data_IF_230904120468
#
_entry.id   IF_230904120468
#
_cell.length_a   1.000
_cell.length_b   1.000
_cell.length_c   1.000
_cell.angle_alpha   90.00
_cell.angle_beta   90.00
_cell.angle_gamma   90.00
#
_symmetry.space_group_name_H-M   'P 1'
#
loop_
_entity.id
_entity.type
_entity.pdbx_description
1 polymer ?
#
# COMPACT_ATOMS: atom_id res chain seq x y z
N UNK A 1 32.43 -33.63 2.34
CA UNK A 1 32.90 -32.17 2.48
C UNK A 1 31.58 -31.63 1.63
N UNK A 2 31.69 -31.63 0.54
CA UNK A 2 30.41 -30.98 -0.80
C UNK A 2 28.85 -31.14 0.14
N UNK A 3 28.44 -32.01 0.46
CA UNK A 3 27.38 -32.63 1.07
C UNK A 3 26.87 -32.22 2.63
N UNK A 4 27.95 -31.79 3.02
CA UNK A 4 27.34 -30.57 4.45
C UNK A 4 27.36 -29.17 3.79
N UNK A 5 28.26 -28.76 2.72
CA UNK A 5 27.70 -27.41 2.18
C UNK A 5 26.20 -26.98 1.85
N UNK A 6 25.86 -28.24 1.15
CA UNK A 6 24.69 -28.28 0.48
C UNK A 6 23.16 -28.22 1.48
N UNK A 7 23.37 -28.67 2.72
CA UNK A 7 22.30 -28.68 3.50
C UNK A 7 22.27 -27.61 3.98
N UNK A 8 24.01 -27.17 4.61
CA UNK A 8 23.42 -25.66 5.14
C UNK A 8 23.48 -24.29 4.20
N UNK A 9 23.47 -24.71 3.03
CA UNK A 9 22.69 -23.94 2.02
C UNK A 9 21.07 -23.72 1.90
N UNK A 10 20.83 -25.13 2.30
CA UNK A 10 19.39 -25.39 1.89
C UNK A 10 18.77 -24.87 3.51
N UNK A 11 18.89 -24.62 4.37
CA UNK A 11 18.71 -24.34 5.37
C UNK A 11 18.28 -22.72 5.55
N UNK A 12 19.82 -22.33 5.07
CA UNK A 12 19.51 -20.71 5.08
C UNK A 12 18.65 -20.28 4.04
N UNK A 13 17.88 -20.79 3.01
CA UNK A 13 16.89 -20.90 2.04
C UNK A 13 15.70 -20.38 2.77
N UNK A 14 15.68 -21.59 3.02
CA UNK A 14 14.44 -21.55 4.58
C UNK A 14 13.92 -21.52 5.25
N UNK A 15 15.40 -20.36 5.88
CA UNK A 15 15.06 -19.24 6.79
C UNK A 15 14.88 -17.64 6.64
N UNK A 16 15.37 -17.32 5.26
CA UNK A 16 14.79 -16.38 4.77
C UNK A 16 13.18 -16.44 4.06
N UNK A 17 12.89 -17.38 3.62
CA UNK A 17 11.34 -17.48 3.37
C UNK A 17 10.30 -17.52 4.25
N UNK A 18 10.52 -18.32 5.22
CA UNK A 18 9.91 -18.11 6.79
C UNK A 18 9.61 -16.67 7.54
N UNK A 19 10.49 -15.68 7.07
CA UNK A 19 10.61 -14.80 7.97
C UNK A 19 9.27 -13.33 6.80
N UNK A 20 9.48 -13.77 5.48
CA UNK A 20 8.91 -13.22 4.73
C UNK A 20 7.77 -13.02 4.69
N UNK A 21 7.18 -14.69 4.87
CA UNK A 21 5.76 -15.37 5.03
C UNK A 21 5.30 -14.76 6.46
N UNK A 22 6.24 -14.50 7.60
CA UNK A 22 5.94 -14.01 8.93
C UNK A 22 5.54 -12.51 9.47
N UNK A 23 6.37 -11.37 8.26
CA UNK A 23 5.68 -10.39 7.89
C UNK A 23 5.08 -9.98 7.36
N UNK A 24 4.22 -10.77 6.53
CA UNK A 24 3.30 -10.63 5.31
C UNK A 24 1.86 -10.55 6.02
N UNK A 25 2.24 -11.92 6.44
CA UNK A 25 0.85 -12.17 8.14
C UNK A 25 0.92 -11.15 8.99
N UNK A 26 1.81 -10.16 9.44
CA UNK A 26 2.01 -9.21 10.31
C UNK A 26 1.23 -8.06 9.57
N UNK A 27 1.86 -7.60 8.46
CA UNK A 27 1.22 -6.53 7.33
C UNK A 27 -0.39 -6.65 7.09
N UNK A 28 -0.71 -7.83 7.12
CA UNK A 28 -1.83 -8.35 6.39
C UNK A 28 -3.14 -8.02 7.77
N UNK A 29 -2.44 -8.39 8.78
CA UNK A 29 -3.66 -7.95 10.11
C UNK A 29 -3.44 -6.47 10.67
N UNK A 30 -1.98 -6.32 10.67
CA UNK A 30 -2.44 -4.73 10.87
C UNK A 30 -3.45 -3.95 10.01
N UNK A 31 -3.00 -3.97 8.45
CA UNK A 31 -4.56 -3.50 7.62
C UNK A 31 -5.59 -3.91 8.13
N UNK A 32 -6.19 -5.08 8.18
CA UNK A 32 -6.85 -5.24 9.00
C UNK A 32 -7.74 -4.76 10.04
N UNK A 33 -6.91 -4.45 10.88
CA UNK A 33 -7.13 -4.04 12.18
C UNK A 33 -7.11 -2.58 11.95
N UNK A 34 -6.79 -1.79 11.22
CA UNK A 34 -6.64 -0.36 10.74
C UNK A 34 -8.13 -0.06 10.36
N UNK A 35 -8.65 -1.13 9.62
CA UNK A 35 -9.85 -0.91 8.63
C UNK A 35 -10.79 -1.53 9.43
N UNK A 36 -10.91 -2.10 10.19
CA UNK A 36 -11.75 -2.83 11.66
C UNK A 36 -12.40 -1.63 12.20
N UNK A 37 -10.80 -0.90 13.02
CA UNK A 37 -11.18 -0.26 14.28
C UNK A 37 -11.05 1.57 13.88
N UNK A 38 -10.75 1.60 12.72
CA UNK A 38 -10.36 3.29 12.22
C UNK A 38 -11.10 3.80 10.96
N UNK A 39 -10.94 2.83 9.91
CA UNK A 39 -12.00 3.34 9.02
C UNK A 39 -13.55 2.73 9.11
N UNK A 40 -14.00 3.81 8.49
CA UNK A 40 -14.18 4.96 7.60
C UNK A 40 -13.62 6.08 8.12
N UNK A 41 -12.68 6.74 7.30
CA UNK A 41 -11.93 8.12 8.56
C UNK A 41 -12.03 9.19 7.32
N UNK A 42 -12.50 10.10 7.88
CA UNK A 42 -12.27 11.46 7.02
C UNK A 42 -10.74 12.09 7.43
N UNK A 43 -10.07 12.27 5.65
CA UNK A 43 -8.82 12.54 6.25
C UNK A 43 -8.73 13.72 6.21
N UNK A 44 -9.74 14.60 5.11
CA UNK A 44 -9.73 15.87 5.02
C UNK A 44 -11.28 16.23 4.71
N UNK A 45 -11.65 17.45 4.77
CA UNK A 45 -13.45 17.64 4.03
C UNK A 45 -13.49 17.34 2.77
N UNK A 46 -13.00 16.52 2.02
CA UNK A 46 -13.31 15.73 0.77
C UNK A 46 -12.73 14.64 0.59
N UNK A 47 -12.09 14.12 1.46
CA UNK A 47 -11.33 12.93 1.43
C UNK A 47 -11.04 11.81 2.15
N UNK A 48 -12.34 10.42 2.28
CA UNK A 48 -12.32 9.87 3.36
C UNK A 48 -11.24 8.18 2.61
N UNK A 49 -10.63 7.90 3.92
CA UNK A 49 -10.03 6.35 4.04
C UNK A 49 -11.24 5.41 4.09
N UNK A 50 -11.36 4.58 2.80
CA UNK A 50 -12.16 3.42 3.57
C UNK A 50 -11.87 2.18 3.70
N UNK A 51 -11.05 1.78 3.61
CA UNK A 51 -10.27 0.54 3.98
C UNK A 51 -8.68 0.28 3.49
N UNK A 52 -8.42 -0.33 4.14
CA UNK A 52 -6.35 -0.81 3.85
C UNK A 52 -6.58 -2.38 3.76
N UNK A 53 -6.01 -2.83 2.48
CA UNK A 53 -6.06 -4.08 2.26
C UNK A 53 -4.79 -4.72 2.14
N UNK A 54 -4.15 -5.44 2.84
CA UNK A 54 -2.38 -5.95 2.59
C UNK A 54 -2.69 -7.91 1.93
N UNK A 55 -2.01 -7.48 0.38
CA UNK A 55 -2.11 -8.72 -0.50
C UNK A 55 -0.64 -9.05 -0.30
N UNK A 56 -0.45 -10.23 0.47
CA UNK A 56 0.94 -11.28 0.10
C UNK A 56 1.14 -11.44 -1.27
N UNK A 57 2.58 -11.92 -1.73
CA UNK A 57 2.87 -12.03 -2.89
C UNK A 57 4.12 -13.46 -2.70
N UNK A 58 4.13 -14.23 -4.07
CA UNK A 58 5.01 -15.15 -3.64
C UNK A 58 6.66 -14.94 -4.50
N UNK A 59 6.02 -13.89 -5.26
CA UNK A 59 7.70 -13.03 -5.52
C UNK A 59 8.20 -11.80 -5.24
N UNK A 60 7.57 -11.52 -3.97
CA UNK A 60 8.02 -10.09 -3.19
C UNK A 60 6.82 -10.34 -2.00
N UNK A 61 7.05 -9.23 -0.94
CA UNK A 61 6.66 -9.34 0.34
C UNK A 61 4.99 -9.00 0.49
N UNK A 62 4.84 -7.82 -0.73
CA UNK A 62 3.24 -7.97 -0.98
C UNK A 62 2.73 -6.54 -1.12
N UNK A 63 1.50 -5.95 -1.56
CA UNK A 63 1.01 -4.97 -2.13
C UNK A 63 -0.03 -4.46 -0.68
N UNK A 64 0.05 -2.91 -0.29
CA UNK A 64 -0.92 -2.69 0.53
C UNK A 64 -1.62 -1.48 -0.20
N UNK A 65 -3.05 -1.94 -0.41
CA UNK A 65 -4.09 -1.09 -1.30
C UNK A 65 -4.67 -0.20 -0.40
N UNK A 66 -4.75 0.79 -0.32
CA UNK A 66 -5.38 1.50 0.46
C UNK A 66 -6.69 2.29 -0.51
N UNK A 67 -7.96 2.00 -0.22
CA UNK A 67 -9.11 2.77 -0.48
C UNK A 67 -9.59 4.02 -0.15
N UNK A 68 -9.55 4.78 -1.08
CA UNK A 68 -10.38 6.21 -0.38
C UNK A 68 -11.77 6.59 -1.53
N UNK A 69 -12.84 7.49 -0.81
CA UNK A 69 -13.66 8.00 -1.36
C UNK A 69 -13.41 9.89 -1.23
N UNK A 70 -13.84 10.32 -2.65
CA UNK A 70 -13.77 11.93 -2.69
C UNK A 70 -15.10 12.52 -2.77
N UNK A 71 -15.38 12.94 -1.87
CA UNK A 71 -16.51 14.27 -2.54
C UNK A 71 -16.40 15.47 -2.63
N UNK A 72 -16.72 15.62 -3.99
CA UNK A 72 -16.61 16.30 -4.71
C UNK A 72 -17.92 16.66 -5.72
N UNK A 73 -17.98 18.32 -5.19
CA UNK A 73 -19.01 19.16 -6.38
C UNK A 73 -18.41 18.49 -8.10
N UNK A 74 -19.35 19.37 -8.93
CA UNK A 74 -19.09 19.38 -10.03
C UNK A 74 -17.71 20.22 -10.54
N UNK A 75 -17.29 21.00 -10.31
CA UNK A 75 -16.28 22.12 -10.00
C UNK A 75 -15.09 21.44 -9.27
N UNK A 76 -15.13 21.12 -8.06
CA UNK A 76 -13.96 20.57 -7.58
C UNK A 76 -13.40 19.60 -8.27
N UNK A 77 -14.52 18.44 -8.82
CA UNK A 77 -14.53 16.95 -10.05
C UNK A 77 -13.90 17.72 -11.15
N UNK A 78 -13.80 18.35 -11.48
CA UNK A 78 -13.31 19.04 -12.58
C UNK A 78 -11.94 19.71 -12.47
N UNK A 79 -11.67 19.73 -11.31
CA UNK A 79 -9.98 20.28 -11.08
C UNK A 79 -9.15 19.03 -10.70
N UNK A 80 -9.72 18.24 -9.67
CA UNK A 80 -8.97 17.16 -9.67
C UNK A 80 -8.85 16.09 -10.97
N UNK A 81 -10.05 16.01 -11.94
CA UNK A 81 -9.88 15.20 -12.99
C UNK A 81 -8.86 15.75 -14.17
N UNK A 82 -8.35 17.30 -14.18
CA UNK A 82 -7.76 17.89 -14.89
C UNK A 82 -5.96 18.00 -14.07
N UNK A 83 -6.20 17.27 -12.69
CA UNK A 83 -4.55 17.50 -11.90
C UNK A 83 -4.38 16.22 -11.49
N UNK A 84 -4.71 14.84 -12.34
CA UNK A 84 -4.36 13.35 -11.67
C UNK A 84 -2.95 12.58 -11.28
N UNK A 85 -2.46 13.99 -11.94
CA UNK A 85 -0.84 13.61 -11.93
C UNK A 85 -0.25 14.73 -10.46
N UNK A 86 -0.51 15.54 -10.27
CA UNK A 86 -0.73 15.98 -9.19
C UNK A 86 -0.61 15.08 -7.86
N UNK A 87 -1.69 14.80 -7.58
CA UNK A 87 -2.52 13.82 -6.42
C UNK A 87 -1.51 12.55 -6.61
N UNK A 88 -1.19 12.16 -7.45
CA UNK A 88 -0.26 10.86 -8.19
C UNK A 88 1.21 11.29 -6.89
N UNK A 89 1.72 12.57 -7.40
CA UNK A 89 2.82 13.13 -7.15
C UNK A 89 2.86 13.81 -5.20
N UNK A 90 1.54 13.75 -5.03
CA UNK A 90 1.24 14.28 -3.72
C UNK A 90 1.79 12.68 -2.61
N UNK A 91 0.82 11.98 -3.61
CA UNK A 91 1.29 10.56 -2.38
C UNK A 91 2.47 9.65 -2.58
N UNK A 92 2.84 9.90 -3.89
CA UNK A 92 4.49 9.66 -3.48
C UNK A 92 5.36 10.10 -2.41
N UNK A 93 4.94 11.71 -2.49
CA UNK A 93 6.01 11.99 -1.68
C UNK A 93 5.33 12.16 -0.26
N UNK A 94 4.09 11.65 0.16
CA UNK A 94 3.42 11.30 1.22
C UNK A 94 3.96 9.87 2.03
N UNK A 95 4.09 9.09 0.71
CA UNK A 95 4.92 7.61 1.12
C UNK A 95 6.27 7.89 1.29
N UNK A 96 7.11 8.34 0.40
CA UNK A 96 8.66 9.00 0.88
C UNK A 96 8.94 9.29 2.43
N UNK A 97 8.39 10.23 2.89
CA UNK A 97 8.59 10.89 4.12
C UNK A 97 7.57 10.58 4.84
N UNK A 98 6.14 9.99 5.06
CA UNK A 98 5.98 10.10 6.33
C UNK A 98 6.78 8.40 7.39
N UNK A 99 6.91 9.10 8.07
CA UNK A 99 7.19 8.08 9.16
C UNK A 99 6.11 6.85 9.40
N UNK A 100 4.89 6.79 9.38
CA UNK A 100 4.17 5.94 9.29
C UNK A 100 4.22 4.62 8.60
N UNK A 101 4.70 4.99 7.34
CA UNK A 101 5.51 4.01 6.27
C UNK A 101 7.02 3.44 6.22
N UNK A 102 7.45 3.54 7.30
CA UNK A 102 8.88 3.30 7.42
C UNK A 102 9.04 1.70 7.40
N UNK A 103 8.49 0.97 8.02
CA UNK A 103 8.28 -0.21 8.12
C UNK A 103 8.04 -1.20 6.66
N UNK A 104 7.25 -0.68 6.16
CA UNK A 104 6.40 -1.20 5.21
C UNK A 104 7.65 -0.79 3.66
N UNK A 105 7.87 0.33 3.47
CA UNK A 105 9.24 0.77 2.82
C UNK A 105 10.59 0.09 2.76
N UNK A 106 11.00 -0.26 4.09
CA UNK A 106 11.92 -1.05 4.33
C UNK A 106 11.82 -2.63 4.15
N UNK A 107 10.48 -3.18 4.41
CA UNK A 107 10.44 -4.44 4.09
C UNK A 107 9.98 -4.34 2.38
N UNK A 108 10.26 -3.50 1.68
CA UNK A 108 10.00 -3.85 0.01
C UNK A 108 8.32 -3.30 -0.46
N UNK A 109 7.62 -3.18 0.68
CA UNK A 109 6.03 -3.27 -0.13
C UNK A 109 5.42 -2.30 -0.87
N UNK A 110 5.01 -3.01 -1.79
CA UNK A 110 4.36 -2.02 -3.05
C UNK A 110 3.04 -1.31 -2.28
N UNK A 111 3.20 0.13 -2.59
CA UNK A 111 1.68 0.52 -2.64
C UNK A 111 0.64 0.29 -3.66
N UNK A 112 -0.81 0.71 -3.84
CA UNK A 112 -1.92 1.34 -4.69
C UNK A 112 -2.72 1.79 -3.83
N UNK A 113 -3.11 3.65 -4.16
CA UNK A 113 -4.15 3.98 -3.94
C UNK A 113 -5.31 4.03 -5.41
N UNK A 114 -6.16 3.54 -4.96
CA UNK A 114 -7.18 3.55 -4.99
C UNK A 114 -8.56 4.89 -5.01
N UNK A 115 -8.69 5.33 -5.97
CA UNK A 115 -9.56 6.88 -5.25
C UNK A 115 -11.08 6.25 -6.09
N UNK A 116 -12.36 6.46 -5.62
CA UNK A 116 -13.54 6.65 -6.13
C UNK A 116 -14.23 8.38 -5.88
N UNK A 117 -15.14 8.04 -7.01
CA UNK A 117 -16.14 9.59 -6.52
C UNK A 117 -17.64 8.41 -5.64
N UNK A 118 -17.83 9.80 -4.54
CA UNK A 118 -18.80 9.52 -3.72
C UNK A 118 -20.16 9.57 -4.91
N UNK A 119 -20.03 9.99 -5.59
CA UNK A 119 -21.44 10.84 -6.51
C UNK A 119 -21.98 9.44 -7.15
N UNK A 120 -20.77 8.95 -7.94
CA UNK A 120 -20.92 8.30 -9.12
C UNK A 120 -20.79 6.91 -8.70
N UNK A 121 -19.77 6.32 -7.49
CA UNK A 121 -19.06 5.40 -7.09
C UNK A 121 -18.46 5.05 -8.43
N UNK A 122 -17.90 5.70 -9.30
CA UNK A 122 -16.72 5.41 -10.57
C UNK A 122 -15.29 5.27 -9.87
N UNK A 123 -14.45 4.80 -10.03
CA UNK A 123 -13.34 5.23 -10.18
C UNK A 123 -12.58 5.91 -10.59
N UNK A 124 -12.10 7.08 -10.13
CA UNK A 124 -11.14 8.18 -10.31
C UNK A 124 -9.81 8.09 -11.19
N UNK A 125 -9.28 7.05 -9.91
CA UNK A 125 -8.02 7.10 -10.34
C UNK A 125 -7.16 5.85 -9.63
N UNK A 126 -5.97 5.09 -10.17
CA UNK A 126 -5.43 4.09 -9.17
C UNK A 126 -3.88 4.89 -9.91
N UNK A 127 -2.71 4.32 -8.52
CA UNK A 127 -1.29 4.62 -8.34
C UNK A 127 -0.93 4.08 -7.92
N UNK A 128 0.18 3.22 -8.99
CA UNK A 128 0.75 2.07 -8.05
C UNK A 128 2.20 2.59 -8.25
N UNK A 129 3.40 2.44 -7.28
CA UNK A 129 4.23 2.71 -6.26
C UNK A 129 5.31 1.49 -5.60
N UNK A 130 6.07 1.66 -6.51
CA UNK A 130 6.92 -0.10 -6.37
C UNK A 130 8.03 0.87 -5.46
N UNK A 131 9.65 -0.31 -5.09
CA UNK A 131 10.55 0.10 -4.17
C UNK A 131 11.22 1.14 -4.82
N UNK A 132 11.61 1.06 -6.04
CA UNK A 132 12.05 2.42 -7.33
C UNK A 132 11.92 3.64 -6.92
N UNK A 133 10.27 3.83 -6.94
CA UNK A 133 9.54 4.88 -6.84
C UNK A 133 9.61 5.59 -5.84
N UNK A 134 9.70 5.10 -4.71
CA UNK A 134 10.44 5.64 -3.09
C UNK A 134 11.02 5.55 -2.48
N UNK A 135 12.23 5.02 -2.93
CA UNK A 135 13.93 4.95 -2.47
C UNK A 135 14.49 6.00 -3.04
#
# INVERSE_FOLDING_TARGET
MYARISILCLIIFFVFTSCQERKAEVFAREAKEYTETTCPLMMDDFTRIDSVVFVGRNDRIGDMMMYYTLFLDDESRKVVMDNLGELAEMNLKELRNSVRFTKYREAGVEFTYIYHDDATGDKIMECHFTKKDYE
#
